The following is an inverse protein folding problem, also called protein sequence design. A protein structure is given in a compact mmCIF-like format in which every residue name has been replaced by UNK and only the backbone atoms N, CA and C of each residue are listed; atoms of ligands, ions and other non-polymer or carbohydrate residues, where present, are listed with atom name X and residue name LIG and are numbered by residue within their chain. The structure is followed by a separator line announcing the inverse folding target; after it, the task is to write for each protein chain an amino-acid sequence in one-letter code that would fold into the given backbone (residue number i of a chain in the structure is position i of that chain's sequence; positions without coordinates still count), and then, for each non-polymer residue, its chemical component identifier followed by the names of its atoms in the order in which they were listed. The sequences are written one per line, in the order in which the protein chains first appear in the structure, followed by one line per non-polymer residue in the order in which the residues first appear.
data_IF_895490347183
#
_entry.id   IF_895490347183
#
_cell.length_a   1.000
_cell.length_b   1.000
_cell.length_c   1.000
_cell.angle_alpha   90.00
_cell.angle_beta   90.00
_cell.angle_gamma   90.00
#
_symmetry.space_group_name_H-M   'P 1'
#
loop_
_entity.id
_entity.type
_entity.pdbx_description
1 polymer ?
#
# COMPACT_ATOMS: atom_id res chain seq x y z
N UNK A 1 9.65 -15.65 3.92
CA UNK A 1 9.19 -14.15 3.46
C UNK A 1 8.31 -15.02 2.44
N UNK A 2 6.65 -14.53 2.79
CA UNK A 2 5.78 -14.69 1.27
C UNK A 2 5.95 -13.53 0.70
N UNK A 3 6.15 -13.59 -0.79
CA UNK A 3 6.75 -12.51 -1.51
C UNK A 3 5.84 -12.84 -3.39
N UNK A 4 6.16 -11.32 -3.95
CA UNK A 4 5.87 -11.72 -5.00
C UNK A 4 7.13 -12.39 -6.30
N UNK A 5 7.03 -13.09 -6.76
CA UNK A 5 8.44 -13.56 -7.47
C UNK A 5 9.08 -12.59 -8.41
N UNK A 6 8.52 -11.26 -9.09
CA UNK A 6 9.20 -10.23 -9.44
C UNK A 6 10.05 -9.49 -8.57
N UNK A 7 9.56 -9.25 -7.83
CA UNK A 7 10.49 -8.53 -6.18
C UNK A 7 11.44 -9.36 -6.34
N UNK A 8 11.84 -10.85 -6.58
CA UNK A 8 13.11 -11.56 -5.77
C UNK A 8 14.25 -10.47 -5.87
N UNK A 9 14.24 -10.37 -7.39
CA UNK A 9 15.29 -9.77 -8.39
C UNK A 9 15.16 -8.58 -7.84
N UNK A 10 14.88 -7.68 -7.03
CA UNK A 10 14.55 -6.22 -6.87
C UNK A 10 15.96 -6.08 -5.94
N UNK A 11 16.04 -4.75 -5.82
CA UNK A 11 16.93 -4.12 -4.62
C UNK A 11 16.81 -4.56 -3.31
N UNK A 12 15.40 -4.31 -3.03
CA UNK A 12 14.52 -5.25 -1.54
C UNK A 12 14.09 -6.45 -1.69
N UNK A 13 14.57 -7.08 -2.80
CA UNK A 13 14.63 -8.66 -2.54
C UNK A 13 15.14 -9.41 -0.89
N UNK A 14 15.68 -10.59 -1.53
CA UNK A 14 16.38 -11.30 -0.47
C UNK A 14 18.18 -10.65 -0.13
N UNK A 15 19.01 -10.50 -1.71
CA UNK A 15 19.59 -9.82 -1.34
C UNK A 15 20.12 -8.35 -0.59
N UNK A 16 19.21 -7.89 -1.56
CA UNK A 16 18.87 -6.47 -0.33
C UNK A 16 18.83 -6.33 1.04
N UNK A 17 18.04 -7.21 1.63
CA UNK A 17 17.60 -7.50 2.78
C UNK A 17 19.03 -8.00 3.65
N UNK A 18 19.76 -9.27 3.27
CA UNK A 18 20.99 -9.57 3.60
C UNK A 18 22.67 -8.50 3.25
N UNK A 19 22.23 -7.78 2.07
CA UNK A 19 23.06 -6.38 2.17
C UNK A 19 22.98 -5.65 2.97
N UNK A 20 21.77 -5.15 3.17
CA UNK A 20 21.32 -3.51 4.53
C UNK A 20 21.15 -3.95 6.09
N UNK A 21 20.25 -5.33 6.15
CA UNK A 21 20.33 -5.56 7.32
C UNK A 21 20.77 -6.48 7.73
N UNK A 22 21.55 -7.33 7.04
CA UNK A 22 22.03 -8.75 7.43
C UNK A 22 21.74 -9.79 7.79
N UNK A 23 20.46 -9.72 6.97
CA UNK A 23 19.38 -10.66 7.64
C UNK A 23 19.12 -11.80 6.08
N UNK A 24 19.75 -12.92 5.85
CA UNK A 24 18.84 -14.06 5.24
C UNK A 24 17.76 -14.31 5.38
N UNK A 25 16.96 -13.89 4.45
CA UNK A 25 15.50 -14.66 3.91
C UNK A 25 15.12 -15.41 3.04
N UNK A 26 14.58 -16.35 3.45
CA UNK A 26 14.10 -17.43 2.17
C UNK A 26 12.41 -16.77 1.90
N UNK A 27 12.51 -16.93 0.70
CA UNK A 27 11.15 -16.53 0.25
C UNK A 27 10.55 -17.78 -0.49
N UNK A 28 9.26 -17.72 -0.39
CA UNK A 28 8.19 -18.49 -0.22
C UNK A 28 7.06 -17.48 -1.67
N UNK A 29 7.07 -17.86 -2.73
CA UNK A 29 6.35 -17.41 -4.23
C UNK A 29 5.32 -17.26 -3.63
N UNK A 30 4.26 -15.72 -3.97
CA UNK A 30 2.97 -15.68 -3.79
C UNK A 30 2.28 -14.86 -4.81
N UNK A 31 1.67 -14.95 -5.47
CA UNK A 31 1.54 -14.13 -6.87
C UNK A 31 0.33 -13.16 -6.33
N UNK A 32 0.10 -12.70 -5.11
CA UNK A 32 -1.00 -12.16 -5.07
C UNK A 32 -1.09 -10.21 -4.57
N UNK A 33 0.25 -9.79 -4.45
CA UNK A 33 1.06 -8.89 -4.68
C UNK A 33 0.33 -8.11 -2.76
N UNK A 34 0.48 -8.81 -1.74
CA UNK A 34 0.50 -8.88 -0.44
C UNK A 34 -1.43 -8.96 -0.04
N UNK A 35 -2.05 -9.45 -1.00
CA UNK A 35 -3.22 -10.38 -0.61
C UNK A 35 -3.68 -11.22 -0.10
N UNK A 36 -4.73 -11.85 0.17
CA UNK A 36 -5.38 -12.69 1.30
C UNK A 36 -4.62 -14.11 1.08
N UNK A 37 -3.74 -14.42 -0.02
CA UNK A 37 -2.84 -15.50 0.09
C UNK A 37 -1.74 -15.17 1.04
N UNK A 38 -0.63 -14.52 0.55
CA UNK A 38 0.06 -13.76 1.44
C UNK A 38 0.12 -13.46 3.15
N UNK A 39 -0.57 -12.84 3.05
CA UNK A 39 -1.66 -12.39 4.73
C UNK A 39 -1.88 -14.01 5.72
N UNK A 40 -2.47 -14.84 4.18
CA UNK A 40 -3.05 -16.17 5.06
C UNK A 40 -1.47 -16.94 5.38
N UNK A 41 -0.67 -17.28 4.49
CA UNK A 41 0.54 -17.61 4.60
C UNK A 41 1.55 -17.00 5.64
N UNK A 42 1.21 -15.49 6.48
CA UNK A 42 1.80 -15.31 7.34
C UNK A 42 1.14 -15.42 8.83
N UNK A 43 -0.58 -15.50 8.94
CA UNK A 43 -1.40 -15.81 9.60
C UNK A 43 -1.54 -17.03 10.12
N UNK A 44 -1.10 -18.76 8.90
CA UNK A 44 -1.23 -19.70 9.20
C UNK A 44 0.28 -20.50 9.57
N UNK A 45 1.07 -19.21 9.90
CA UNK A 45 2.22 -19.69 9.83
C UNK A 45 3.32 -20.15 9.28
N UNK A 46 2.81 -20.16 8.09
CA UNK A 46 3.69 -20.79 6.97
C UNK A 46 4.77 -19.95 6.45
N UNK A 47 5.06 -18.60 6.53
CA UNK A 47 6.20 -17.95 6.90
C UNK A 47 5.87 -16.82 8.27
N UNK A 48 7.12 -16.19 8.60
CA UNK A 48 7.54 -15.59 9.83
C UNK A 48 7.46 -13.94 8.80
N UNK A 49 7.66 -13.73 7.86
CA UNK A 49 7.29 -12.16 7.24
C UNK A 49 6.70 -12.45 5.86
N UNK A 50 5.69 -11.60 5.53
CA UNK A 50 5.16 -11.23 4.20
C UNK A 50 5.11 -9.70 4.15
N UNK A 51 5.22 -9.57 2.48
CA UNK A 51 5.28 -8.14 1.83
C UNK A 51 3.83 -8.37 1.28
N UNK A 52 3.78 -6.16 2.11
CA UNK A 52 1.95 -6.32 2.10
C UNK A 52 1.96 -4.79 2.46
N UNK A 53 1.19 -3.95 1.31
CA UNK A 53 1.70 -3.03 1.29
C UNK A 53 0.68 -1.80 2.70
N UNK A 54 0.98 -1.02 2.92
CA UNK A 54 1.09 -0.56 4.14
C UNK A 54 -0.34 0.25 4.28
N UNK A 55 -1.29 0.26 2.89
CA UNK A 55 -2.23 1.09 2.87
C UNK A 55 -3.08 0.04 3.10
N UNK A 56 -2.78 -1.25 3.48
CA UNK A 56 -3.97 -2.70 3.23
C UNK A 56 -4.62 -3.05 4.69
N UNK A 57 -5.84 -3.09 4.74
CA UNK A 57 -6.97 -3.09 5.80
C UNK A 57 -6.33 -4.33 6.46
N UNK A 58 -5.73 -5.31 6.01
CA UNK A 58 -5.26 -6.53 6.48
C UNK A 58 -4.48 -6.57 7.54
N UNK A 59 -3.39 -5.47 8.07
CA UNK A 59 -2.77 -5.15 8.94
C UNK A 59 -3.49 -4.95 9.81
N UNK A 60 -4.83 -4.05 10.17
CA UNK A 60 -5.41 -4.15 11.52
C UNK A 60 -6.08 -5.27 11.48
N UNK A 61 -6.92 -5.48 10.54
CA UNK A 61 -7.77 -7.02 10.74
C UNK A 61 -7.02 -8.09 11.46
N UNK A 62 -6.28 -8.27 11.08
CA UNK A 62 -4.89 -9.57 11.96
C UNK A 62 -4.13 -9.19 12.88
N UNK A 63 -4.46 -8.02 13.45
CA UNK A 63 -3.42 -7.14 14.02
C UNK A 63 -1.60 -7.87 14.38
N UNK A 64 -1.50 -7.21 12.39
CA UNK A 64 -0.20 -7.48 12.48
C UNK A 64 0.61 -6.24 12.42
N UNK A 65 2.23 -6.62 13.00
CA UNK A 65 3.29 -6.03 13.33
C UNK A 65 3.73 -4.89 11.63
N UNK A 66 3.74 -3.78 11.64
CA UNK A 66 4.41 -3.87 10.49
C UNK A 66 5.92 -3.63 11.05
N UNK A 67 6.90 -3.62 10.15
CA UNK A 67 8.46 -3.74 10.42
C UNK A 67 9.08 -2.24 9.42
N UNK A 68 9.68 -1.68 10.92
CA UNK A 68 10.04 -0.73 10.21
C UNK A 68 11.36 -0.40 9.24
N UNK A 69 11.60 0.46 8.37
CA UNK A 69 12.69 0.17 7.24
C UNK A 69 13.97 1.34 7.38
N UNK A 70 14.13 1.37 8.30
CA UNK A 70 15.32 2.97 8.93
C UNK A 70 16.35 2.59 7.77
N UNK A 71 16.55 1.75 7.22
CA UNK A 71 17.80 1.76 5.99
C UNK A 71 17.51 2.16 4.59
N UNK A 72 16.09 1.95 4.59
CA UNK A 72 15.04 3.11 3.18
C UNK A 72 16.02 1.93 1.90
N UNK A 73 15.57 0.35 2.34
CA UNK A 73 15.61 -0.67 1.64
C UNK A 73 14.24 -0.70 0.70
N UNK A 74 13.19 -0.54 0.67
CA UNK A 74 12.51 -0.29 0.26
C UNK A 74 12.07 1.53 -0.50
N UNK A 75 12.17 1.60 -1.62
CA UNK A 75 11.46 3.29 -1.88
C UNK A 75 9.96 3.72 -1.57
N UNK A 76 10.23 5.11 -0.66
CA UNK A 76 8.74 5.52 -0.44
C UNK A 76 8.08 5.55 -1.88
N UNK A 77 7.14 4.83 -1.67
CA UNK A 77 5.80 4.87 -2.84
C UNK A 77 5.02 5.61 -2.48
N UNK A 78 5.03 7.15 -2.44
CA UNK A 78 4.03 8.31 -2.53
C UNK A 78 3.01 8.46 -3.71
N UNK A 79 2.04 8.51 -2.89
CA UNK A 79 0.50 9.03 -4.15
C UNK A 79 0.66 10.27 -4.59
N UNK A 80 1.16 10.36 -5.63
CA UNK A 80 1.53 11.82 -5.93
C UNK A 80 0.71 12.10 -7.91
N UNK A 81 -0.28 12.75 -8.31
CA UNK A 81 -0.89 13.47 -9.39
C UNK A 81 0.13 13.57 -9.88
N UNK A 82 -0.01 13.03 -11.75
CA UNK A 82 1.19 13.82 -12.58
C UNK A 82 -0.04 14.25 -13.68
N UNK A 83 0.23 15.44 -13.93
CA UNK A 83 -0.30 15.90 -14.78
C UNK A 83 0.07 17.10 -15.82
N UNK A 84 -0.68 17.49 -17.22
CA UNK A 84 0.33 18.00 -18.14
C UNK A 84 -0.37 19.81 -17.50
N UNK A 85 1.01 20.50 -18.25
CA UNK A 85 0.72 21.85 -17.73
C UNK A 85 -0.29 23.04 -18.57
N UNK A 86 -0.85 22.06 -19.00
CA UNK A 86 -2.15 22.44 -19.68
C UNK A 86 -3.57 22.96 -18.90
N UNK A 87 -3.36 22.07 -17.96
CA UNK A 87 -4.56 21.84 -16.94
C UNK A 87 -4.59 23.26 -16.62
N UNK A 88 -6.22 23.84 -16.58
CA UNK A 88 -6.75 25.24 -16.10
C UNK A 88 -6.68 24.98 -14.35
N UNK A 89 -6.61 26.30 -14.27
CA UNK A 89 -5.91 26.43 -13.09
C UNK A 89 -7.41 26.04 -11.92
N UNK A 90 -8.25 25.76 -12.53
CA UNK A 90 -9.30 25.43 -11.53
C UNK A 90 -9.17 23.82 -11.17
N UNK A 91 -8.54 22.72 -12.29
CA UNK A 91 -8.61 21.42 -11.82
C UNK A 91 -7.20 21.33 -11.02
N UNK A 92 -6.29 22.42 -11.49
CA UNK A 92 -4.90 22.38 -10.01
C UNK A 92 -5.70 22.61 -9.12
N UNK A 93 -6.13 23.55 -8.64
CA UNK A 93 -6.54 23.42 -7.32
C UNK A 93 -7.44 22.70 -6.41
N UNK A 94 -8.38 21.90 -7.45
CA UNK A 94 -9.04 20.75 -7.08
C UNK A 94 -8.10 19.87 -6.70
N UNK A 95 -7.49 19.00 -7.36
CA UNK A 95 -6.75 18.51 -7.31
C UNK A 95 -5.48 18.75 -5.99
N UNK A 96 -4.83 20.03 -6.11
CA UNK A 96 -3.95 20.48 -4.72
C UNK A 96 -5.15 20.23 -3.29
N UNK A 97 -6.03 20.62 -3.56
CA UNK A 97 -7.27 20.25 -2.48
C UNK A 97 -7.19 18.80 -2.05
N UNK A 98 -7.82 17.94 -2.59
CA UNK A 98 -7.33 16.42 -2.51
C UNK A 98 -6.16 15.70 -1.97
N UNK A 99 -5.30 16.20 -2.37
CA UNK A 99 -3.54 16.21 -2.14
C UNK A 99 -2.99 16.61 -0.78
N UNK A 100 -4.08 17.61 -0.41
CA UNK A 100 -3.84 18.62 1.17
C UNK A 100 -4.11 17.76 2.31
N UNK A 101 -5.40 16.54 1.77
CA UNK A 101 -6.22 15.96 2.76
C UNK A 101 -5.76 14.34 2.49
N UNK A 102 -5.68 13.83 1.19
CA UNK A 102 -5.39 12.54 1.27
C UNK A 102 -4.23 12.19 2.17
N UNK A 103 -4.60 11.49 3.00
CA UNK A 103 -3.30 10.85 4.07
C UNK A 103 -3.30 9.41 4.10
N UNK A 104 -2.36 9.06 5.16
CA UNK A 104 -1.99 7.54 4.79
C UNK A 104 -3.44 6.42 5.37
N UNK A 105 -3.91 6.77 6.86
CA UNK A 105 -5.27 6.69 6.88
C UNK A 105 -6.36 6.28 6.55
N UNK A 106 -6.50 7.68 5.49
CA UNK A 106 -7.61 7.70 4.58
C UNK A 106 -7.46 6.66 2.78
N UNK A 107 -6.18 6.08 3.24
CA UNK A 107 -5.61 5.00 1.87
C UNK A 107 -6.27 3.72 2.51
N UNK A 108 -5.92 3.71 3.75
CA UNK A 108 -6.42 2.32 4.48
C UNK A 108 -7.81 2.29 4.44
N UNK A 109 -8.31 3.39 4.81
CA UNK A 109 -10.41 3.62 4.86
C UNK A 109 -10.71 3.48 3.40
N UNK A 110 -10.32 3.76 2.60
CA UNK A 110 -10.42 3.52 0.79
C UNK A 110 -10.18 2.12 0.91
N UNK A 111 -9.23 1.82 0.73
CA UNK A 111 -8.79 0.26 0.36
C UNK A 111 -9.48 -0.95 0.90
N UNK A 112 -10.38 -0.67 2.49
CA UNK A 112 -11.17 -1.14 3.29
C UNK A 112 -12.70 -1.13 2.63
N UNK A 113 -13.09 -0.15 2.51
CA UNK A 113 -14.51 -0.52 1.68
C UNK A 113 -14.67 -1.09 0.32
N UNK A 114 -12.89 -0.73 -0.76
CA UNK A 114 -12.94 -1.31 -1.67
C UNK A 114 -12.59 -2.74 -1.36
N UNK A 115 -11.67 -3.73 -0.46
CA UNK A 115 -11.75 -4.76 -0.11
C UNK A 115 -12.59 -5.44 0.34
N UNK A 116 -13.17 -5.11 1.37
CA UNK A 116 -14.25 -5.76 2.88
C UNK A 116 -15.33 -5.81 1.67
N UNK A 117 -15.73 -4.33 1.62
CA UNK A 117 -17.57 -4.39 1.24
C UNK A 117 -17.53 -4.42 -0.19
N UNK A 118 -16.33 -4.54 -1.18
CA UNK A 118 -16.68 -4.82 -2.35
C UNK A 118 -17.00 -3.37 -3.28
N UNK A 119 -17.12 -2.42 -2.70
CA UNK A 119 -18.26 -1.55 -2.46
C UNK A 119 -17.07 -0.48 -4.13
N UNK A 120 -18.23 0.18 -4.90
CA UNK A 120 -17.50 0.38 -6.33
C UNK A 120 -17.02 1.83 -5.94
N UNK A 121 -15.48 1.75 -6.42
CA UNK A 121 -14.49 2.97 -6.40
C UNK A 121 -14.78 4.36 -6.93
N UNK A 122 -15.86 4.46 -7.76
CA UNK A 122 -16.55 5.78 -7.84
C UNK A 122 -17.51 5.65 -6.66
N UNK A 123 -17.87 5.50 -5.98
CA UNK A 123 -19.05 5.76 -4.99
C UNK A 123 -18.35 5.98 -3.33
N UNK A 124 -16.84 5.12 -3.35
CA UNK A 124 -16.00 5.33 -2.35
C UNK A 124 -15.23 6.56 -2.78
N UNK A 125 -15.00 6.96 -3.55
CA UNK A 125 -14.70 8.56 -3.90
C UNK A 125 -15.36 9.18 -3.52
N UNK A 126 -16.62 9.25 -3.98
CA UNK A 126 -16.94 10.64 -4.05
C UNK A 126 -17.86 10.73 -2.51
N UNK A 127 -17.97 9.61 -1.88
CA UNK A 127 -18.48 9.59 -0.51
C UNK A 127 -17.57 10.12 0.61
N UNK A 128 -16.04 9.75 0.43
CA UNK A 128 -14.89 10.60 0.60
C UNK A 128 -14.48 12.18 0.47
N UNK A 129 -14.61 12.38 -0.69
CA UNK A 129 -15.04 13.75 -1.16
C UNK A 129 -15.89 14.68 -0.43
N UNK A 130 -17.14 14.33 -0.01
CA UNK A 130 -17.75 14.74 0.46
C UNK A 130 -17.89 14.95 2.16
N UNK A 131 -17.24 14.29 2.34
CA UNK A 131 -16.35 14.34 4.01
C UNK A 131 -15.60 15.14 4.04
N UNK A 132 -15.16 15.31 3.46
CA UNK A 132 -13.87 16.74 3.43
C UNK A 132 -14.27 17.46 2.81
N UNK A 133 -15.46 17.98 2.42
CA UNK A 133 -16.57 19.04 2.07
C UNK A 133 -15.44 19.61 0.37
N UNK A 134 -14.78 18.40 -0.29
CA UNK A 134 -14.30 18.38 -1.49
C UNK A 134 -15.19 18.30 -2.75
N UNK A 135 -16.09 17.84 -2.40
CA UNK A 135 -17.20 17.27 -3.47
C UNK A 135 -18.06 18.64 -4.23
N UNK A 136 -17.36 19.62 -4.37
CA UNK A 136 -17.75 20.77 -4.94
C UNK A 136 -17.02 21.21 -6.31
#
# INVERSE_FOLDING_TARGET
MAFNSDNIAYPYGPDGALERYGVTVEVISVEDSGGPLTVGALTDGDVDLADIYTSSPAIEENNLVVLEDPEFLILPQNVVPIATDQLPAEAVNAINAVQAELGPDDLIELNAQSVNEQAAAADVASAWLADHDLSR
#
